data_IF_766198149984
#
_entry.id   IF_766198149984
#
_cell.length_a   1.000
_cell.length_b   1.000
_cell.length_c   1.000
_cell.angle_alpha   90.00
_cell.angle_beta   90.00
_cell.angle_gamma   90.00
#
_symmetry.space_group_name_H-M   'P 1'
#
loop_
_entity.id
_entity.type
_entity.pdbx_description
1 polymer ?
#
# COMPACT_ATOMS: atom_id res chain seq x y z
N UNK A 1 -7.07 17.29 2.80
CA UNK A 1 -7.57 16.74 1.82
C UNK A 1 -6.27 16.10 0.66
N UNK A 2 -5.10 16.85 1.36
CA UNK A 2 -3.65 16.80 0.24
C UNK A 2 -3.38 15.31 0.21
N UNK A 3 -3.93 14.81 1.96
CA UNK A 3 -3.29 13.09 1.47
C UNK A 3 -4.31 12.01 0.93
N UNK A 4 -5.35 12.12 0.68
CA UNK A 4 -6.32 11.56 -0.12
C UNK A 4 -5.99 11.08 -1.08
N UNK A 5 -4.90 11.97 -2.06
CA UNK A 5 -4.54 11.45 -3.30
C UNK A 5 -3.27 10.63 -3.56
N UNK A 6 -2.54 10.71 -2.90
CA UNK A 6 -1.21 9.60 -2.54
C UNK A 6 -1.18 8.17 -2.73
N UNK A 7 -2.74 8.03 -4.14
CA UNK A 7 -2.23 7.03 -4.21
C UNK A 7 -1.34 6.53 -5.26
N UNK A 8 0.50 6.24 -4.99
CA UNK A 8 1.00 6.18 -5.67
C UNK A 8 0.82 5.65 -7.38
N UNK A 9 0.65 6.48 -8.25
CA UNK A 9 0.91 5.48 -9.48
C UNK A 9 2.30 5.08 -10.20
N UNK A 10 3.15 4.73 -9.07
CA UNK A 10 4.39 4.11 -9.32
C UNK A 10 4.44 2.65 -9.99
N UNK A 11 3.54 1.88 -9.98
CA UNK A 11 3.61 0.37 -10.16
C UNK A 11 2.95 0.40 -11.86
N UNK A 12 2.32 1.00 -12.22
CA UNK A 12 1.81 0.73 -13.69
C UNK A 12 2.61 1.13 -14.83
N UNK A 13 3.05 2.04 -15.02
CA UNK A 13 4.06 2.44 -16.17
C UNK A 13 5.28 2.36 -16.14
N UNK A 14 5.88 1.71 -16.05
CA UNK A 14 7.31 1.79 -16.15
C UNK A 14 7.70 1.58 -17.76
N UNK A 15 7.60 2.55 -18.89
CA UNK A 15 8.19 2.31 -20.20
C UNK A 15 9.25 3.36 -20.31
N UNK A 16 10.26 2.65 -20.68
CA UNK A 16 11.56 3.02 -20.95
C UNK A 16 11.33 4.43 -22.44
N UNK A 17 12.20 4.96 -21.75
CA UNK A 17 13.23 6.12 -22.82
C UNK A 17 12.71 5.50 -24.07
N UNK A 18 11.91 6.20 -25.13
CA UNK A 18 11.51 5.98 -26.69
C UNK A 18 10.56 7.09 -27.07
N UNK A 19 11.25 7.88 -27.94
CA UNK A 19 10.44 8.51 -28.91
C UNK A 19 8.58 8.97 -28.62
N UNK A 20 7.96 10.07 -28.32
CA UNK A 20 7.46 10.41 -28.73
C UNK A 20 6.80 10.14 -30.10
N UNK A 21 5.40 9.41 -30.53
CA UNK A 21 5.11 8.95 -31.82
C UNK A 21 4.62 10.09 -32.29
N UNK A 22 4.12 11.59 -31.65
CA UNK A 22 4.04 12.53 -32.31
C UNK A 22 5.39 13.20 -32.54
N UNK A 23 6.19 13.22 -32.11
CA UNK A 23 7.68 13.73 -32.54
C UNK A 23 8.06 12.84 -33.72
N UNK A 24 7.86 11.89 -33.72
CA UNK A 24 8.77 10.99 -34.64
C UNK A 24 8.11 11.51 -35.58
N UNK A 25 6.28 11.53 -36.01
CA UNK A 25 5.80 11.96 -37.05
C UNK A 25 5.77 13.33 -37.76
N UNK A 26 5.67 14.67 -36.45
CA UNK A 26 5.88 15.42 -37.26
C UNK A 26 7.61 15.74 -37.56
N UNK A 27 8.94 15.27 -37.10
CA UNK A 27 9.48 15.66 -37.03
C UNK A 27 10.60 14.82 -37.77
N UNK A 28 9.85 13.80 -38.48
CA UNK A 28 10.74 12.38 -39.63
C UNK A 28 10.04 12.50 -40.53
N UNK A 29 8.80 12.13 -40.75
CA UNK A 29 7.51 11.47 -41.33
C UNK A 29 6.98 12.52 -42.11
N UNK A 30 6.34 13.58 -41.95
CA UNK A 30 5.86 14.72 -42.02
C UNK A 30 6.57 15.68 -43.58
N UNK A 31 8.37 15.66 -42.84
CA UNK A 31 9.34 16.23 -43.48
C UNK A 31 9.34 15.25 -45.20
N UNK A 32 9.54 14.28 -44.72
CA UNK A 32 9.91 13.24 -45.85
C UNK A 32 8.67 12.63 -46.48
N UNK A 33 7.41 12.73 -46.25
CA UNK A 33 6.43 12.95 -47.11
C UNK A 33 6.31 14.64 -48.23
N UNK A 34 6.47 15.39 -47.39
CA UNK A 34 6.45 16.71 -48.02
C UNK A 34 8.05 16.41 -49.26
N UNK A 35 8.67 15.98 -49.06
CA UNK A 35 9.96 15.73 -50.19
C UNK A 35 9.72 14.73 -50.32
N UNK A 36 8.78 13.57 -50.21
CA UNK A 36 8.21 12.70 -51.55
C UNK A 36 7.38 13.29 -52.62
N UNK A 37 6.26 14.04 -52.11
CA UNK A 37 5.45 15.12 -53.10
C UNK A 37 5.91 15.89 -54.12
N UNK A 38 7.14 16.62 -53.31
CA UNK A 38 7.70 17.55 -54.43
C UNK A 38 8.47 16.98 -55.45
N UNK A 39 9.12 15.98 -55.25
CA UNK A 39 10.12 15.11 -55.75
C UNK A 39 9.49 14.57 -57.07
N UNK A 40 8.36 13.45 -56.76
CA UNK A 40 7.51 12.92 -57.10
C UNK A 40 6.37 13.78 -58.48
N UNK A 41 6.42 14.90 -57.68
CA UNK A 41 5.50 15.73 -58.90
C UNK A 41 6.91 16.42 -59.90
N UNK A 42 8.20 16.61 -58.96
CA UNK A 42 8.90 17.14 -60.36
C UNK A 42 9.47 15.84 -61.18
N UNK A 43 9.06 14.81 -60.83
CA UNK A 43 9.09 13.45 -61.92
C UNK A 43 8.53 12.96 -62.84
N UNK A 44 6.93 13.71 -62.17
CA UNK A 44 5.51 13.45 -62.96
C UNK A 44 6.11 14.65 -64.21
N UNK A 45 6.01 16.01 -63.99
CA UNK A 45 6.04 16.85 -64.47
C UNK A 45 7.29 16.73 -65.87
N UNK A 46 8.61 15.84 -65.51
CA UNK A 46 9.79 15.76 -66.60
C UNK A 46 9.62 14.57 -67.47
N UNK A 47 8.56 13.80 -67.06
CA UNK A 47 8.88 11.89 -68.20
C UNK A 47 7.15 12.20 -68.41
N UNK A 48 6.15 12.53 -67.61
CA UNK A 48 5.19 12.63 -68.52
C UNK A 48 4.70 13.27 -69.65
N UNK A 49 5.52 14.70 -70.01
CA UNK A 49 5.67 15.58 -71.71
C UNK A 49 6.13 14.57 -72.67
N UNK A 50 6.51 13.20 -72.44
CA UNK A 50 7.92 12.53 -73.22
C UNK A 50 6.28 11.52 -73.79
N UNK A 51 6.10 11.22 -75.48
CA UNK A 51 5.25 10.89 -75.86
C UNK A 51 5.69 9.62 -75.68
N UNK A 52 6.58 8.89 -75.30
CA UNK A 52 6.91 7.29 -75.27
C UNK A 52 6.68 6.62 -74.07
N UNK A 53 6.02 7.94 -72.99
CA UNK A 53 5.60 7.33 -71.38
C UNK A 53 3.83 7.08 -71.49
N UNK A 54 3.64 7.43 -72.46
CA UNK A 54 1.96 8.37 -72.14
C UNK A 54 1.10 7.15 -71.71
N UNK A 55 0.67 5.57 -72.14
CA UNK A 55 -0.39 5.11 -71.82
C UNK A 55 -0.15 3.82 -70.74
N UNK A 56 0.90 3.57 -70.73
CA UNK A 56 0.98 2.37 -69.03
C UNK A 56 1.75 3.13 -68.15
N UNK A 57 2.39 3.76 -68.54
CA UNK A 57 3.40 4.48 -67.10
C UNK A 57 2.62 5.48 -66.13
N UNK A 58 1.94 6.24 -66.47
CA UNK A 58 1.01 7.14 -66.30
C UNK A 58 -0.07 6.71 -65.49
N UNK A 59 -0.62 5.58 -65.38
CA UNK A 59 -1.59 5.05 -64.52
C UNK A 59 -0.90 4.50 -63.05
N UNK A 60 0.41 3.89 -63.10
CA UNK A 60 0.84 3.59 -62.16
C UNK A 60 1.50 4.77 -61.17
N UNK A 61 1.93 5.60 -61.73
CA UNK A 61 2.51 6.88 -61.42
C UNK A 61 1.34 7.39 -60.43
N UNK A 62 0.02 7.51 -61.37
CA UNK A 62 -1.32 7.92 -60.83
C UNK A 62 -1.82 7.30 -59.60
N UNK A 63 -1.67 5.84 -59.43
CA UNK A 63 -1.58 5.30 -58.30
C UNK A 63 -0.88 5.23 -57.21
N UNK A 64 0.42 5.17 -57.17
CA UNK A 64 1.48 5.34 -56.33
C UNK A 64 0.70 7.03 -55.54
N UNK A 65 0.58 7.71 -56.34
CA UNK A 65 0.22 9.39 -55.83
C UNK A 65 -0.90 9.42 -55.04
N UNK A 66 -2.23 8.40 -55.67
CA UNK A 66 -3.25 8.51 -54.92
C UNK A 66 -3.30 7.81 -53.73
N UNK A 67 -2.11 6.98 -53.53
CA UNK A 67 -1.17 5.83 -52.41
C UNK A 67 -1.03 6.55 -51.35
N UNK A 68 -0.02 7.45 -52.14
CA UNK A 68 0.54 9.05 -50.87
C UNK A 68 -0.50 10.01 -50.31
N UNK A 69 -1.43 9.68 -51.13
CA UNK A 69 -2.61 11.23 -51.12
C UNK A 69 -3.74 10.17 -49.59
N UNK A 70 -3.55 9.01 -49.64
CA UNK A 70 -4.57 8.11 -49.03
C UNK A 70 -3.56 7.74 -47.38
N UNK A 71 -2.50 7.72 -47.77
CA UNK A 71 -1.77 7.95 -46.46
C UNK A 71 -1.74 8.62 -45.58
N UNK A 72 -1.52 10.31 -46.01
CA UNK A 72 -1.66 11.22 -45.61
C UNK A 72 -3.40 11.85 -44.74
N UNK A 73 -4.50 11.22 -45.97
CA UNK A 73 -5.14 11.52 -44.83
C UNK A 73 -5.78 10.60 -43.69
N UNK A 74 -5.75 9.42 -44.10
CA UNK A 74 -5.43 8.67 -43.10
C UNK A 74 -5.29 9.08 -41.90
N UNK A 75 -3.77 9.74 -41.89
CA UNK A 75 -2.65 9.83 -40.77
C UNK A 75 -3.05 11.66 -40.43
N UNK A 76 -3.78 12.34 -40.93
CA UNK A 76 -4.90 13.71 -40.22
C UNK A 76 -5.39 13.28 -39.51
N UNK A 77 -6.65 12.62 -40.05
CA UNK A 77 -8.09 11.82 -39.61
C UNK A 77 -7.46 11.56 -38.43
N UNK A 78 -6.58 10.63 -37.99
CA UNK A 78 -5.50 9.89 -36.50
C UNK A 78 -5.41 11.10 -35.72
N UNK A 79 -4.54 12.15 -36.40
CA UNK A 79 -3.56 12.85 -35.16
C UNK A 79 -5.07 13.85 -34.84
N UNK A 80 -5.96 14.02 -35.59
CA UNK A 80 -6.90 14.81 -34.68
C UNK A 80 -7.53 14.04 -34.05
N UNK A 81 -7.96 12.69 -34.15
CA UNK A 81 -8.96 12.16 -33.07
C UNK A 81 -7.75 11.73 -31.88
N UNK A 82 -6.64 11.57 -31.92
CA UNK A 82 -5.42 11.38 -30.46
C UNK A 82 -5.94 12.91 -29.84
N UNK A 83 -5.39 14.23 -30.75
CA UNK A 83 -5.45 15.59 -29.99
C UNK A 83 -7.14 15.63 -29.31
N UNK A 84 -8.17 15.41 -30.30
CA UNK A 84 -9.41 15.47 -29.36
C UNK A 84 -9.46 14.87 -27.90
N UNK A 85 -9.21 12.77 -28.32
CA UNK A 85 -8.99 12.34 -27.23
C UNK A 85 -7.87 12.88 -26.03
N UNK A 86 -6.92 13.53 -26.20
CA UNK A 86 -6.21 14.13 -25.37
C UNK A 86 -6.61 15.24 -24.52
N UNK A 87 -7.51 16.09 -25.18
CA UNK A 87 -8.17 17.59 -24.66
C UNK A 87 -9.06 17.14 -23.85
N UNK A 88 -10.08 15.70 -23.98
CA UNK A 88 -11.23 15.32 -23.31
C UNK A 88 -10.57 14.86 -21.81
N UNK A 89 -9.31 14.03 -21.87
CA UNK A 89 -8.37 13.75 -20.69
C UNK A 89 -8.39 14.49 -19.67
N UNK A 90 -7.70 15.83 -20.39
CA UNK A 90 -7.10 17.05 -20.07
C UNK A 90 -8.31 17.71 -19.32
N UNK A 91 -9.14 17.62 -20.10
CA UNK A 91 -10.55 18.92 -19.29
C UNK A 91 -11.14 17.46 -17.81
N UNK A 92 -11.23 16.53 -18.45
CA UNK A 92 -11.38 15.26 -17.01
C UNK A 92 -10.53 15.73 -15.77
N UNK A 93 -8.91 16.02 -16.32
CA UNK A 93 -7.87 16.11 -14.83
C UNK A 93 -7.88 17.03 -14.69
N UNK A 94 -8.10 18.42 -15.47
CA UNK A 94 -8.54 19.86 -14.95
C UNK A 94 -9.14 20.62 -13.88
N UNK A 95 -10.45 19.54 -13.52
CA UNK A 95 -11.03 19.58 -12.90
C UNK A 95 -10.78 19.41 -11.29
N UNK A 96 -10.21 18.41 -11.20
CA UNK A 96 -9.43 17.62 -10.10
C UNK A 96 -8.01 17.99 -9.81
N UNK A 97 -7.08 18.18 -9.83
CA UNK A 97 -5.73 18.35 -9.55
C UNK A 97 -4.99 19.66 -9.79
N UNK A 98 -3.96 20.00 -8.20
CA UNK A 98 -3.14 21.25 -8.09
C UNK A 98 -2.23 21.76 -9.77
N UNK A 99 -2.28 22.82 -10.26
CA UNK A 99 -1.79 22.95 -11.49
C UNK A 99 -0.05 22.89 -11.37
N UNK A 100 0.99 22.30 -9.99
CA UNK A 100 2.09 22.11 -10.16
C UNK A 100 2.22 20.76 -10.40
N UNK A 101 1.33 19.89 -10.14
CA UNK A 101 1.10 18.65 -10.79
C UNK A 101 0.59 17.93 -11.99
N UNK A 102 -0.27 18.67 -12.19
CA UNK A 102 -0.52 18.74 -14.19
C UNK A 102 0.33 18.67 -14.92
N UNK A 103 1.45 20.05 -14.79
CA UNK A 103 2.25 20.27 -15.68
C UNK A 103 3.54 18.78 -15.55
N UNK A 104 3.60 18.52 -14.27
CA UNK A 104 4.54 17.07 -14.24
C UNK A 104 3.95 15.83 -15.16
N UNK A 105 2.92 15.92 -15.13
CA UNK A 105 1.86 14.45 -15.77
C UNK A 105 1.85 15.02 -17.18
N UNK A 106 1.39 16.35 -17.15
CA UNK A 106 1.67 16.20 -19.19
C UNK A 106 2.84 16.13 -19.80
N UNK A 107 3.73 16.13 -18.91
CA UNK A 107 5.44 15.78 -19.55
C UNK A 107 5.45 14.06 -19.83
N UNK A 108 4.59 13.57 -19.02
CA UNK A 108 5.13 12.03 -18.67
C UNK A 108 3.84 11.10 -19.51
N UNK A 109 2.91 11.91 -19.88
CA UNK A 109 1.52 11.05 -20.07
C UNK A 109 1.46 10.91 -21.51
N UNK A 110 1.37 9.77 -22.16
CA UNK A 110 1.42 9.30 -23.63
C UNK A 110 2.87 9.39 -24.70
N UNK A 111 3.79 8.91 -24.32
CA UNK A 111 4.95 8.61 -24.85
C UNK A 111 4.44 7.27 -25.67
N UNK A 112 3.93 7.36 -27.03
CA UNK A 112 4.21 5.97 -27.58
C UNK A 112 5.64 5.63 -28.68
N UNK A 113 5.90 4.37 -28.45
CA UNK A 113 7.29 3.76 -28.69
C UNK A 113 6.77 3.61 -30.38
N UNK A 114 7.53 3.85 -30.88
CA UNK A 114 7.39 3.53 -32.01
C UNK A 114 8.06 2.39 -32.60
N UNK A 115 7.75 1.14 -33.67
CA UNK A 115 8.21 -0.01 -33.53
C UNK A 115 9.73 0.51 -34.49
N UNK A 116 11.21 -0.37 -33.87
CA UNK A 116 12.26 0.19 -34.66
C UNK A 116 12.07 -0.65 -36.07
N UNK A 117 11.24 -1.17 -36.04
CA UNK A 117 11.14 -1.54 -38.06
C UNK A 117 9.86 -0.70 -38.80
N UNK A 118 9.76 -0.21 -38.19
CA UNK A 118 9.19 1.00 -39.14
C UNK A 118 9.89 2.49 -39.56
N UNK A 119 10.90 2.73 -38.61
CA UNK A 119 11.87 3.83 -39.13
C UNK A 119 12.95 2.85 -39.92
N UNK A 120 13.56 1.70 -39.84
CA UNK A 120 14.16 1.09 -40.95
C UNK A 120 13.30 0.48 -42.48
N UNK A 121 12.13 0.58 -42.34
CA UNK A 121 11.20 0.31 -43.27
C UNK A 121 11.53 1.94 -44.13
N UNK A 122 11.37 2.77 -43.32
CA UNK A 122 11.54 4.32 -44.56
C UNK A 122 13.08 4.98 -44.51
N UNK A 123 13.70 4.34 -43.52
CA UNK A 123 14.93 4.39 -44.24
C UNK A 123 15.38 3.65 -45.68
N UNK A 124 15.09 2.71 -46.09
CA UNK A 124 15.06 1.74 -47.00
C UNK A 124 14.26 1.92 -47.89
N UNK A 125 12.84 2.56 -48.39
CA UNK A 125 12.00 2.86 -48.82
C UNK A 125 12.50 4.53 -49.35
N UNK A 126 13.47 5.48 -48.70
CA UNK A 126 14.45 6.70 -48.62
C UNK A 126 15.49 6.22 -49.66
N UNK A 127 16.37 5.13 -49.58
CA UNK A 127 17.10 4.48 -50.58
C UNK A 127 16.48 3.87 -51.92
N UNK A 128 15.60 3.57 -51.70
CA UNK A 128 15.05 2.60 -52.74
C UNK A 128 14.18 3.77 -54.03
N UNK A 129 13.78 5.04 -53.79
CA UNK A 129 13.38 6.12 -54.47
C UNK A 129 14.80 6.83 -54.49
N UNK A 130 16.17 7.00 -54.24
CA UNK A 130 17.16 7.66 -54.31
C UNK A 130 17.71 6.16 -56.00
N UNK A 131 17.13 4.88 -55.84
CA UNK A 131 17.77 4.16 -56.75
C UNK A 131 16.40 4.75 -57.85
N UNK A 132 15.73 4.93 -57.65
CA UNK A 132 14.20 5.16 -58.56
C UNK A 132 15.25 6.78 -59.80
N UNK A 133 15.91 7.31 -58.96
CA UNK A 133 15.75 8.96 -59.46
C UNK A 133 16.99 8.79 -60.19
N UNK A 134 18.03 7.85 -59.86
CA UNK A 134 19.32 7.44 -60.77
C UNK A 134 18.64 6.29 -62.00
N UNK A 135 17.99 5.71 -61.37
CA UNK A 135 17.64 4.92 -63.10
C UNK A 135 16.98 5.53 -63.92
N UNK A 136 16.50 6.37 -63.08
CA UNK A 136 15.33 7.31 -63.95
C UNK A 136 16.15 8.13 -65.21
N UNK A 137 17.36 8.53 -64.79
CA UNK A 137 18.29 9.21 -65.42
C UNK A 137 19.42 8.39 -66.20
N UNK A 138 19.29 6.95 -66.20
CA UNK A 138 20.17 6.60 -67.14
C UNK A 138 19.22 5.98 -68.68
N UNK A 139 17.97 6.13 -68.50
CA UNK A 139 17.03 6.31 -69.60
C UNK A 139 17.21 4.42 -69.83
N UNK A 140 17.04 3.87 -69.07
CA UNK A 140 16.95 2.18 -69.52
C UNK A 140 15.58 1.70 -69.16
N UNK A 141 14.43 1.42 -69.99
CA UNK A 141 13.21 1.76 -69.36
C UNK A 141 12.03 0.07 -68.28
N UNK A 142 12.98 -0.42 -68.40
CA UNK A 142 13.24 -1.89 -67.57
C UNK A 142 12.91 -1.79 -66.45
N UNK A 143 14.24 -1.24 -66.12
CA UNK A 143 14.81 -1.13 -65.03
C UNK A 143 14.41 -0.23 -64.20
N UNK A 144 13.48 0.94 -64.62
CA UNK A 144 11.96 1.94 -64.11
C UNK A 144 10.55 1.22 -63.76
N UNK A 145 10.20 0.38 -64.85
CA UNK A 145 9.49 -0.14 -64.36
C UNK A 145 9.24 -1.79 -62.85
N UNK A 146 10.63 -2.01 -63.06
CA UNK A 146 10.74 -2.91 -61.73
C UNK A 146 10.90 -2.18 -60.61
N UNK A 147 11.57 -0.74 -60.65
CA UNK A 147 11.89 -0.02 -59.49
C UNK A 147 10.98 0.76 -59.34
N UNK A 148 9.58 1.03 -59.95
CA UNK A 148 8.42 1.62 -59.35
C UNK A 148 7.30 0.98 -58.57
N UNK A 149 7.95 -1.27 -59.17
CA UNK A 149 6.82 -1.89 -58.90
C UNK A 149 7.31 -2.05 -57.57
N UNK A 150 8.81 -2.61 -57.46
CA UNK A 150 9.25 -2.22 -56.16
C UNK A 150 8.99 -1.02 -54.96
N UNK A 151 9.02 0.31 -55.05
CA UNK A 151 8.35 1.27 -54.49
C UNK A 151 6.89 1.06 -53.96
N UNK A 152 6.27 0.60 -55.13
CA UNK A 152 4.52 -0.06 -54.72
C UNK A 152 4.56 -0.52 -54.04
N UNK A 153 4.60 -1.64 -53.98
CA UNK A 153 5.13 -3.21 -53.04
C UNK A 153 5.50 -2.91 -51.36
N UNK A 154 6.64 -1.79 -51.33
CA UNK A 154 7.42 -1.10 -50.10
C UNK A 154 6.11 -0.29 -49.43
N UNK A 155 5.22 0.66 -49.87
CA UNK A 155 4.38 1.14 -49.84
C UNK A 155 3.27 0.75 -49.35
N UNK A 156 3.04 -0.42 -50.07
CA UNK A 156 1.55 -1.65 -49.71
C UNK A 156 1.66 -2.08 -48.53
N UNK A 157 2.87 -2.71 -48.08
CA UNK A 157 3.57 -2.69 -47.26
C UNK A 157 3.82 -2.15 -45.73
N UNK A 158 3.82 -1.03 -46.15
CA UNK A 158 4.36 0.14 -44.91
C UNK A 158 2.63 0.88 -44.51
N UNK A 159 1.56 1.11 -45.69
CA UNK A 159 0.33 1.11 -44.98
C UNK A 159 -0.20 -0.46 -43.85
N UNK A 160 0.22 -1.45 -44.20
CA UNK A 160 -0.38 -2.26 -43.52
C UNK A 160 0.16 -2.46 -42.22
N UNK A 161 1.61 -2.50 -42.49
CA UNK A 161 2.27 -2.30 -40.97
C UNK A 161 1.74 -0.94 -39.88
N UNK A 162 1.99 0.26 -40.64
CA UNK A 162 1.06 1.67 -40.17
C UNK A 162 -0.10 0.85 -39.73
N UNK A 163 -1.19 0.67 -40.51
CA UNK A 163 -2.47 -0.10 -39.90
C UNK A 163 -2.52 -0.74 -39.00
N UNK A 164 -1.44 -1.98 -38.75
CA UNK A 164 -1.54 -2.79 -37.78
C UNK A 164 -1.04 -1.98 -36.21
N UNK A 165 -0.27 -1.08 -36.33
CA UNK A 165 0.43 -0.74 -34.87
C UNK A 165 -0.45 0.52 -34.76
N UNK A 166 -1.27 0.99 -35.61
CA UNK A 166 -2.81 1.89 -35.40
C UNK A 166 -3.84 1.21 -34.37
N UNK A 167 -3.67 -0.04 -35.20
CA UNK A 167 -4.90 -0.99 -34.42
C UNK A 167 -4.57 -1.48 -32.73
N UNK A 168 -3.27 -1.59 -32.79
CA UNK A 168 -2.84 -1.92 -31.44
C UNK A 168 -2.78 -0.91 -30.31
N UNK A 169 -2.29 0.69 -31.11
CA UNK A 169 -2.48 1.53 -30.18
C UNK A 169 -4.29 2.20 -30.03
N UNK A 170 -4.80 1.87 -30.73
CA UNK A 170 -6.53 2.00 -30.41
C UNK A 170 -6.83 1.06 -29.41
N UNK A 171 -6.66 0.03 -29.46
CA UNK A 171 -7.14 -1.22 -28.44
C UNK A 171 -6.46 -0.59 -26.70
N UNK A 172 -5.18 -0.43 -26.73
CA UNK A 172 -4.56 0.23 -25.57
C UNK A 172 -5.02 1.41 -25.17
N UNK A 173 -5.62 2.30 -25.96
CA UNK A 173 -6.31 3.45 -25.74
C UNK A 173 -7.50 3.29 -25.00
N UNK A 174 -8.14 2.45 -25.67
CA UNK A 174 -9.79 2.08 -25.30
C UNK A 174 -9.46 0.91 -23.64
N UNK A 175 -7.98 0.23 -23.38
CA UNK A 175 -8.05 -0.34 -22.38
C UNK A 175 -7.95 0.71 -21.02
N UNK A 176 -6.64 1.65 -21.61
CA UNK A 176 -6.69 2.79 -20.45
C UNK A 176 -7.76 3.68 -20.05
N UNK A 177 -8.24 4.19 -21.42
CA UNK A 177 -9.31 4.67 -21.03
C UNK A 177 -10.77 4.33 -20.02
N UNK A 178 -10.49 3.25 -20.37
CA UNK A 178 -11.37 1.51 -19.51
C UNK A 178 -11.01 2.18 -18.05
N UNK A 179 -9.73 1.79 -17.64
CA UNK A 179 -9.34 1.90 -16.54
C UNK A 179 -8.90 3.43 -15.73
N UNK A 180 -8.88 4.30 -16.47
CA UNK A 180 -9.03 5.97 -16.36
C UNK A 180 -10.07 6.10 -15.14
N UNK A 181 -11.90 5.38 -16.47
CA UNK A 181 -12.54 5.85 -16.11
C UNK A 181 -12.69 4.80 -15.24
N UNK A 182 -12.88 3.82 -14.78
CA UNK A 182 -12.90 2.80 -13.60
C UNK A 182 -12.40 3.21 -12.15
N UNK A 183 -10.94 3.85 -12.29
CA UNK A 183 -10.36 4.44 -11.13
C UNK A 183 -11.19 5.28 -10.64
N UNK A 184 -11.31 6.74 -11.60
CA UNK A 184 -12.61 8.06 -11.43
C UNK A 184 -13.50 7.48 -10.62
N UNK A 185 -14.33 6.21 -11.34
CA UNK A 185 -15.76 5.85 -10.46
C UNK A 185 -15.62 5.74 -9.40
N UNK A 186 -14.43 5.18 -8.76
CA UNK A 186 -14.07 4.14 -7.59
C UNK A 186 -13.70 5.47 -6.59
N UNK A 187 -12.70 6.91 -7.03
CA UNK A 187 -12.57 7.66 -6.69
C UNK A 187 -13.45 8.74 -6.21
N UNK A 188 -14.55 8.65 -7.13
CA UNK A 188 -16.13 9.50 -6.60
C UNK A 188 -16.73 8.80 -5.59
N UNK A 189 -16.87 7.56 -5.71
CA UNK A 189 -17.77 6.97 -4.62
C UNK A 189 -17.00 6.79 -3.56
N UNK A 190 -15.79 7.19 -3.25
CA UNK A 190 -14.83 7.35 -1.72
C UNK A 190 -15.47 8.62 -1.55
N UNK A 191 -15.29 9.87 -2.40
CA UNK A 191 -15.54 11.25 -2.20
C UNK A 191 -17.05 11.44 -1.89
N UNK A 192 -18.09 10.36 -2.50
CA UNK A 192 -19.26 10.75 -2.06
C UNK A 192 -19.42 10.28 -0.46
N UNK A 193 -18.73 8.80 -0.50
CA UNK A 193 -19.40 8.07 0.83
C UNK A 193 -18.52 9.32 1.84
N UNK A 194 -17.30 9.58 1.83
CA UNK A 194 -16.91 10.55 2.61
C UNK A 194 -17.84 12.51 3.09
N UNK A 195 -17.84 12.27 1.98
CA UNK A 195 -19.43 13.99 2.21
C UNK A 195 -20.39 13.44 2.98
N UNK A 196 -20.93 12.00 2.74
CA UNK A 196 -22.28 11.58 3.53
C UNK A 196 -21.78 11.43 4.91
N UNK A 197 -20.85 10.49 5.05
CA UNK A 197 -20.12 10.56 6.44
C UNK A 197 -20.09 11.54 7.10
N UNK A 198 -19.52 12.85 6.59
CA UNK A 198 -19.32 14.33 7.19
C UNK A 198 -20.51 14.97 7.54
N UNK A 199 -21.76 14.64 7.24
CA UNK A 199 -23.33 15.17 6.36
C UNK A 199 -23.80 14.38 7.77
N UNK A 200 -23.57 13.01 7.89
CA UNK A 200 -24.17 12.25 9.17
C UNK A 200 -23.64 12.04 10.48
N UNK A 201 -22.72 12.02 10.18
CA UNK A 201 -21.87 11.29 11.25
C UNK A 201 -21.97 11.77 12.87
N UNK A 202 -22.09 13.37 12.88
CA UNK A 202 -22.53 14.13 13.87
C UNK A 202 -23.20 13.81 14.19
N UNK A 203 -24.56 13.77 13.24
CA UNK A 203 -26.17 13.61 13.91
C UNK A 203 -26.58 12.04 14.32
N UNK A 204 -25.83 10.95 14.04
CA UNK A 204 -26.24 9.74 14.56
C UNK A 204 -25.29 9.09 14.25
N UNK A 205 -25.16 7.72 15.03
CA UNK A 205 -24.15 6.86 14.01
C UNK A 205 -24.22 6.05 12.80
N UNK A 206 -23.73 5.40 12.21
CA UNK A 206 -23.42 5.13 10.74
C UNK A 206 -23.65 3.82 10.74
N UNK A 207 -23.90 3.14 9.70
CA UNK A 207 -23.76 1.91 8.92
C UNK A 207 -22.44 1.59 8.30
N UNK A 208 -21.85 0.27 8.66
CA UNK A 208 -20.55 -0.03 7.96
C UNK A 208 -20.30 0.66 6.87
N UNK A 209 -21.59 0.33 5.54
CA UNK A 209 -21.24 0.81 4.61
C UNK A 209 -21.31 2.04 3.84
N UNK A 210 -21.91 3.06 4.73
CA UNK A 210 -21.68 4.57 5.31
C UNK A 210 -20.54 5.08 5.33
N UNK A 211 -19.52 4.12 5.79
CA UNK A 211 -18.02 4.58 5.93
C UNK A 211 -17.30 4.89 4.82
N UNK A 212 -16.36 5.48 4.87
CA UNK A 212 -15.04 5.94 4.04
C UNK A 212 -14.51 4.52 4.43
N UNK A 213 -13.92 4.12 3.44
CA UNK A 213 -13.06 2.38 3.00
C UNK A 213 -11.58 2.31 4.54
N UNK A 214 -10.82 3.68 5.00
CA UNK A 214 -10.21 3.42 5.96
C UNK A 214 -10.73 3.64 7.11
N UNK A 215 -12.19 3.70 7.59
CA UNK A 215 -12.75 3.49 9.09
C UNK A 215 -13.96 2.16 8.75
N UNK A 216 -13.89 1.63 7.47
CA UNK A 216 -14.47 0.26 7.34
C UNK A 216 -13.42 -0.76 7.74
N UNK A 217 -13.11 -1.47 9.21
CA UNK A 217 -12.23 -2.26 9.89
C UNK A 217 -12.92 -3.59 10.10
N UNK A 218 -14.24 -3.82 10.19
CA UNK A 218 -14.76 -4.96 10.61
C UNK A 218 -16.14 -4.95 10.09
N UNK A 219 -15.99 -5.98 8.44
CA UNK A 219 -17.37 -6.12 8.19
C UNK A 219 -18.71 -6.64 8.85
N UNK A 220 -18.13 -7.55 9.41
CA UNK A 220 -19.14 -8.25 10.39
C UNK A 220 -20.10 -7.37 11.11
N UNK A 221 -19.22 -6.38 11.96
CA UNK A 221 -20.44 -5.17 12.62
C UNK A 221 -20.77 -4.45 11.55
N UNK A 222 -22.13 -4.54 11.49
CA UNK A 222 -23.02 -3.50 10.28
C UNK A 222 -23.34 -2.25 10.73
N UNK A 223 -23.64 -2.06 12.44
CA UNK A 223 -23.99 -0.80 12.83
C UNK A 223 -22.92 -0.17 13.90
N UNK A 224 -23.39 1.41 14.01
CA UNK A 224 -23.03 1.21 15.65
C UNK A 224 -21.45 2.36 15.29
N UNK A 225 -21.12 2.74 14.23
CA UNK A 225 -20.14 3.23 13.74
C UNK A 225 -19.97 4.73 14.35
N UNK A 226 -19.20 5.10 14.46
CA UNK A 226 -19.00 7.18 14.62
C UNK A 226 -17.88 7.73 13.55
N UNK A 227 -18.63 8.77 13.22
CA UNK A 227 -17.26 9.59 12.18
C UNK A 227 -17.74 10.90 13.08
N UNK A 228 -17.11 11.73 13.71
CA UNK A 228 -17.00 12.71 14.14
C UNK A 228 -16.05 13.55 13.71
N UNK A 229 -16.35 14.76 14.23
CA UNK A 229 -15.65 16.29 13.62
C UNK A 229 -14.10 16.67 14.27
N UNK A 230 -14.50 16.21 16.08
CA UNK A 230 -13.35 16.40 16.66
C UNK A 230 -13.13 15.57 18.23
N UNK A 231 -11.46 15.83 18.42
CA UNK A 231 -11.11 14.63 19.63
C UNK A 231 -12.74 14.76 20.34
N UNK A 232 -12.69 16.32 20.80
CA UNK A 232 -13.80 16.25 22.33
C UNK A 232 -15.11 15.53 22.07
N UNK A 233 -15.47 15.30 20.64
CA UNK A 233 -17.06 14.75 20.77
C UNK A 233 -16.56 13.37 20.92
N UNK A 234 -15.73 12.61 20.52
CA UNK A 234 -15.02 11.17 20.41
C UNK A 234 -14.94 11.12 21.80
N UNK A 235 -14.41 12.11 22.77
CA UNK A 235 -13.96 12.00 23.80
C UNK A 235 -15.35 12.01 24.51
N UNK A 236 -16.38 12.48 24.47
CA UNK A 236 -17.75 12.48 24.63
C UNK A 236 -18.77 11.40 24.63
N UNK A 237 -18.27 10.70 23.54
CA UNK A 237 -18.80 9.68 23.24
C UNK A 237 -19.09 8.16 23.98
N UNK A 238 -18.33 8.54 25.17
CA UNK A 238 -17.62 7.30 26.21
C UNK A 238 -19.31 7.46 26.83
N UNK A 239 -19.91 8.39 27.05
CA UNK A 239 -20.95 8.52 27.68
C UNK A 239 -22.50 7.66 27.09
N UNK A 240 -22.40 7.26 25.70
CA UNK A 240 -23.37 6.62 24.93
C UNK A 240 -22.87 5.41 24.36
N UNK A 241 -24.04 4.41 23.75
CA UNK A 241 -23.02 3.39 23.18
C UNK A 241 -22.91 3.27 21.69
N UNK A 242 -21.77 2.76 21.43
CA UNK A 242 -21.31 2.52 19.96
C UNK A 242 -20.68 1.50 19.81
N UNK A 243 -20.44 1.20 18.61
CA UNK A 243 -19.27 -0.26 18.66
C UNK A 243 -18.12 -0.14 19.02
N UNK A 244 -17.65 0.77 19.97
CA UNK A 244 -16.32 0.73 20.59
C UNK A 244 -16.69 0.82 21.61
N UNK A 245 -17.55 1.09 21.94
CA UNK A 245 -17.98 0.84 23.91
C UNK A 245 -17.27 0.17 24.23
N UNK A 246 -17.33 -1.39 23.94
CA UNK A 246 -16.92 -2.64 24.71
C UNK A 246 -15.36 -2.61 25.08
N UNK A 247 -15.11 -1.67 23.76
CA UNK A 247 -13.51 -1.59 23.77
C UNK A 247 -12.75 -0.91 24.38
N UNK A 248 -13.47 0.00 24.59
CA UNK A 248 -12.90 1.50 25.26
C UNK A 248 -12.99 1.04 27.28
N UNK A 249 -14.55 0.67 27.41
CA UNK A 249 -14.65 0.29 28.46
C UNK A 249 -13.88 -0.64 28.91
N UNK A 250 -13.31 -2.27 28.49
CA UNK A 250 -12.86 -2.87 28.76
C UNK A 250 -11.21 -2.72 29.32
N UNK A 251 -10.35 -1.69 28.74
CA UNK A 251 -9.40 -1.44 28.70
C UNK A 251 -8.81 -0.17 29.50
N UNK A 252 -10.07 0.69 29.54
CA UNK A 252 -9.99 1.97 30.63
C UNK A 252 -10.38 1.38 32.35
N UNK A 253 -11.16 0.14 32.43
CA UNK A 253 -11.48 -0.54 33.73
C UNK A 253 -10.23 -1.45 33.97
N UNK A 254 -9.52 -2.10 32.65
CA UNK A 254 -8.52 -3.27 33.53
C UNK A 254 -7.62 -2.01 33.55
N UNK A 255 -6.82 -0.80 32.98
CA UNK A 255 -5.99 0.22 33.34
C UNK A 255 -6.09 0.52 34.70
N UNK A 256 -7.20 1.13 34.88
CA UNK A 256 -7.79 1.66 36.58
C UNK A 256 -7.60 0.37 37.49
N UNK A 257 -8.17 -0.73 37.65
CA UNK A 257 -7.60 -1.20 38.19
C UNK A 257 -6.26 -1.98 38.44
N UNK A 258 -5.60 -2.25 37.18
CA UNK A 258 -3.63 -2.62 37.36
C UNK A 258 -2.88 -1.44 38.14
N UNK A 259 -3.39 -0.09 37.49
CA UNK A 259 -2.68 0.94 38.28
C UNK A 259 -3.43 1.10 39.22
N UNK A 260 -4.52 0.90 40.45
CA UNK A 260 -4.25 0.85 41.63
C UNK A 260 -4.17 -0.09 42.40
N UNK A 261 -4.08 -1.14 42.00
CA UNK A 261 -3.34 -2.56 42.43
C UNK A 261 -1.39 -2.65 42.27
N UNK A 262 -1.33 -1.95 41.37
CA UNK A 262 0.33 -1.97 41.22
C UNK A 262 0.43 -0.44 42.42
N UNK A 263 0.06 0.47 41.86
CA UNK A 263 0.51 1.82 42.85
C UNK A 263 0.21 1.13 44.71
N UNK A 264 -0.86 0.37 44.86
CA UNK A 264 -0.47 -0.39 46.33
C UNK A 264 0.32 -1.86 46.57
N UNK A 265 0.86 -1.93 45.53
CA UNK A 265 1.76 -3.23 45.70
C UNK A 265 3.67 -2.57 45.83
N UNK A 266 3.79 -1.34 44.97
CA UNK A 266 4.82 -0.32 45.14
C UNK A 266 4.90 -0.06 46.58
N UNK A 267 4.02 0.33 46.96
CA UNK A 267 4.18 1.13 48.53
C UNK A 267 3.55 0.38 49.75
N UNK A 268 2.94 -0.49 49.48
CA UNK A 268 2.23 -1.62 50.49
C UNK A 268 2.57 -2.90 50.86
N UNK A 269 2.84 -3.45 49.48
CA UNK A 269 3.52 -4.85 49.37
C UNK A 269 4.89 -5.32 49.90
N UNK A 270 4.62 -6.17 51.38
CA UNK A 270 5.92 -6.71 52.19
C UNK A 270 7.01 -7.07 51.18
N UNK A 271 6.43 -7.97 49.30
CA UNK A 271 7.34 -8.27 48.59
C UNK A 271 7.98 -7.16 47.67
N UNK A 272 7.48 -6.26 47.40
CA UNK A 272 8.04 -4.94 46.68
C UNK A 272 8.91 -3.81 47.67
N UNK A 273 8.45 -3.48 48.80
CA UNK A 273 8.94 -2.94 50.10
C UNK A 273 10.26 -3.40 50.47
N UNK A 274 10.11 -5.16 50.45
CA UNK A 274 11.77 -5.23 51.27
C UNK A 274 12.96 -5.89 50.28
N UNK A 275 12.79 -5.36 48.64
CA UNK A 275 13.38 -5.83 48.00
C UNK A 275 14.22 -4.94 47.50
N UNK A 276 15.44 -5.00 46.99
CA UNK A 276 16.37 -3.92 46.16
C UNK A 276 15.75 -2.97 45.04
N UNK A 277 16.15 -1.57 45.51
CA UNK A 277 15.29 -0.47 44.20
C UNK A 277 15.63 -1.40 42.86
N UNK A 278 16.52 -1.75 42.35
CA UNK A 278 17.18 -2.39 41.38
C UNK A 278 16.10 -3.56 40.96
N UNK A 279 15.22 -4.28 41.21
CA UNK A 279 14.35 -5.36 41.25
C UNK A 279 13.41 -5.04 41.19
N UNK A 280 12.94 -4.00 42.00
CA UNK A 280 12.07 -2.59 42.25
C UNK A 280 11.21 -2.19 40.83
N UNK A 281 12.81 -1.54 40.30
CA UNK A 281 12.44 -0.90 39.13
C UNK A 281 12.12 -1.76 37.51
N UNK A 282 12.50 -3.22 37.71
CA UNK A 282 12.31 -4.01 36.69
C UNK A 282 10.51 -4.29 36.73
N UNK A 283 10.09 -4.56 38.13
CA UNK A 283 8.54 -4.75 38.15
C UNK A 283 7.85 -3.06 37.86
N UNK A 284 8.27 -1.87 38.09
CA UNK A 284 7.80 -0.54 37.86
C UNK A 284 7.84 -0.75 36.05
N UNK A 285 9.20 -1.08 35.44
CA UNK A 285 9.40 -1.21 33.85
C UNK A 285 8.22 -1.88 33.30
N UNK A 286 8.01 -2.97 33.87
CA UNK A 286 6.66 -4.05 33.34
C UNK A 286 5.20 -3.36 33.35
N UNK A 287 5.36 -2.88 34.82
CA UNK A 287 4.06 -2.24 35.53
C UNK A 287 3.25 -0.90 34.33
N UNK A 288 4.32 -0.20 34.10
CA UNK A 288 4.30 0.87 33.48
C UNK A 288 3.86 0.52 32.00
N UNK A 289 4.65 -0.27 31.48
CA UNK A 289 4.40 -0.57 30.01
C UNK A 289 3.11 -1.58 29.60
N UNK A 290 2.37 -2.02 31.05
CA UNK A 290 1.19 -2.88 30.92
C UNK A 290 -0.03 -1.55 30.88
N UNK A 291 0.66 -0.70 32.20
CA UNK A 291 -0.91 0.61 31.69
C UNK A 291 -0.62 1.55 30.50
N UNK A 292 0.96 1.83 29.85
CA UNK A 292 0.70 2.25 28.70
C UNK A 292 0.08 1.58 27.96
N UNK A 293 -0.21 0.04 27.47
CA UNK A 293 -0.76 -0.73 26.48
C UNK A 293 -1.66 -0.62 26.58
N UNK A 294 -2.45 -0.71 27.62
CA UNK A 294 -4.40 -0.43 27.99
C UNK A 294 -4.56 0.95 28.04
N UNK A 295 -3.92 1.81 28.50
CA UNK A 295 -4.25 3.63 27.89
C UNK A 295 -3.84 3.58 26.09
N UNK A 296 -2.82 3.14 25.81
CA UNK A 296 -2.88 3.55 24.23
C UNK A 296 -4.29 3.11 23.90
N UNK A 297 -4.54 1.93 24.18
CA UNK A 297 -5.48 1.03 23.32
C UNK A 297 -6.85 2.07 23.28
N UNK A 298 -7.10 2.42 25.00
CA UNK A 298 -8.07 3.18 25.41
C UNK A 298 -8.32 4.13 24.40
N UNK A 299 -7.19 5.29 24.25
CA UNK A 299 -7.11 6.60 23.20
C UNK A 299 -7.34 6.21 21.90
N UNK A 300 -6.88 4.95 21.51
CA UNK A 300 -6.93 4.38 19.66
C UNK A 300 -8.61 4.40 19.99
N UNK A 301 -9.64 3.37 20.63
CA UNK A 301 -10.76 3.02 20.80
C UNK A 301 -11.49 4.58 20.77
N UNK A 302 -10.92 5.41 21.68
CA UNK A 302 -11.93 6.38 21.70
C UNK A 302 -12.07 7.45 20.60
N UNK A 303 -10.92 7.25 20.01
CA UNK A 303 -10.13 8.42 18.95
C UNK A 303 -10.56 7.69 17.66
N UNK A 304 -10.85 6.53 17.49
CA UNK A 304 -11.07 6.11 15.95
C UNK A 304 -12.51 6.13 15.44
N UNK A 305 -13.47 6.76 15.91
CA UNK A 305 -14.22 7.72 15.11
C UNK A 305 -14.21 9.01 14.51
N UNK A 306 -12.57 9.61 14.98
CA UNK A 306 -12.61 11.11 14.13
C UNK A 306 -12.42 10.42 12.87
N UNK A 307 -12.91 11.85 12.05
CA UNK A 307 -12.80 11.80 10.57
C UNK A 307 -11.64 12.70 9.76
N UNK A 308 -10.42 12.69 10.59
CA UNK A 308 -9.08 13.18 10.25
C UNK A 308 -8.33 12.11 10.42
N UNK A 309 -7.87 11.43 9.12
CA UNK A 309 -7.71 10.55 8.58
C UNK A 309 -5.97 9.86 9.29
N UNK A 310 -5.19 11.30 9.62
CA UNK A 310 -4.11 11.47 10.35
C UNK A 310 -3.81 11.21 11.58
N UNK A 311 -4.49 11.91 12.27
CA UNK A 311 -4.92 11.63 13.72
C UNK A 311 -5.54 10.25 14.03
N UNK A 312 -6.64 9.47 13.12
CA UNK A 312 -7.14 8.12 13.06
C UNK A 312 -5.87 7.09 13.27
N UNK A 313 -4.76 7.65 12.02
CA UNK A 313 -3.32 6.38 12.02
C UNK A 313 -2.17 6.69 12.49
N UNK A 314 -2.54 7.97 13.41
CA UNK A 314 -1.90 8.23 14.53
C UNK A 314 -1.71 7.17 15.83
N UNK A 315 -3.01 7.72 16.12
CA UNK A 315 -3.42 6.93 17.01
C UNK A 315 -3.54 5.52 17.41
N UNK A 316 -3.77 4.87 16.08
CA UNK A 316 -3.58 3.30 15.97
C UNK A 316 -2.19 3.12 15.82
N UNK A 317 -1.25 3.63 14.84
CA UNK A 317 0.57 3.17 15.55
C UNK A 317 0.48 3.65 17.59
N UNK A 318 0.25 3.83 18.04
CA UNK A 318 0.24 4.25 18.77
C UNK A 318 -0.03 2.85 20.22
N UNK A 319 -1.36 2.39 19.60
CA UNK A 319 -1.50 1.24 20.07
C UNK A 319 -0.98 0.11 19.58
N UNK A 320 -0.78 -0.09 18.90
CA UNK A 320 0.46 -0.85 18.27
C UNK A 320 1.76 -1.03 19.23
N UNK A 321 2.14 -0.08 19.38
CA UNK A 321 3.34 0.34 19.97
C UNK A 321 2.97 0.13 21.57
N UNK A 322 2.20 0.30 21.74
CA UNK A 322 1.74 -0.40 23.18
C UNK A 322 1.69 -2.20 23.31
N UNK A 323 1.62 -2.72 22.32
CA UNK A 323 1.58 -4.50 22.44
C UNK A 323 3.27 -4.53 22.12
N UNK A 324 3.38 -4.24 21.39
CA UNK A 324 5.37 -4.29 21.20
C UNK A 324 6.24 -3.93 22.87
N UNK A 325 6.04 -2.67 23.46
CA UNK A 325 6.42 -2.50 24.60
C UNK A 325 6.05 -3.40 25.78
N UNK A 326 4.79 -3.58 25.65
CA UNK A 326 4.37 -4.43 26.88
C UNK A 326 4.74 -6.20 26.29
N UNK A 327 5.03 -6.40 24.94
CA UNK A 327 5.69 -7.99 25.17
C UNK A 327 7.12 -7.79 25.80
N UNK A 328 7.75 -6.92 25.12
CA UNK A 328 8.99 -6.99 25.49
C UNK A 328 9.48 -6.85 27.10
N UNK A 329 8.86 -5.90 27.57
CA UNK A 329 9.16 -5.71 28.89
C UNK A 329 8.45 -7.10 29.96
N UNK A 330 7.65 -7.83 29.27
CA UNK A 330 6.91 -9.03 30.18
C UNK A 330 8.03 -10.35 30.13
N UNK A 331 9.02 -10.12 28.96
CA UNK A 331 10.21 -10.76 28.28
C UNK A 331 11.48 -9.95 29.10
N UNK A 332 11.38 -9.12 29.08
CA UNK A 332 12.74 -8.93 30.12
C UNK A 332 12.36 -9.27 31.78
N UNK A 333 11.01 -8.97 32.40
CA UNK A 333 10.66 -9.30 33.27
C UNK A 333 11.29 -10.89 33.76
N UNK A 334 10.84 -12.01 32.32
CA UNK A 334 11.45 -13.21 33.15
C UNK A 334 13.09 -13.18 32.77
N UNK A 335 13.88 -12.54 31.89
CA UNK A 335 15.30 -12.46 31.88
C UNK A 335 15.94 -12.14 33.04
N UNK A 336 15.34 -11.28 33.75
CA UNK A 336 15.94 -10.72 34.52
C UNK A 336 15.85 -11.75 35.66
N UNK A 337 14.97 -11.94 36.11
CA UNK A 337 14.78 -13.02 37.42
C UNK A 337 15.17 -14.29 37.39
N UNK A 338 15.07 -15.15 35.79
CA UNK A 338 15.42 -16.16 35.32
C UNK A 338 16.87 -16.44 35.71
N UNK A 339 17.62 -15.20 35.28
CA UNK A 339 18.82 -15.18 35.11
C UNK A 339 19.67 -14.42 36.16
N UNK A 340 18.87 -14.41 37.48
CA UNK A 340 19.33 -13.29 38.23
C UNK A 340 20.70 -13.10 38.96
N UNK A 341 21.30 -14.46 39.27
CA UNK A 341 22.24 -14.72 39.70
C UNK A 341 23.86 -15.08 38.63
N UNK A 342 23.03 -14.81 37.29
CA UNK A 342 24.32 -14.93 36.32
C UNK A 342 24.01 -13.70 35.11
N UNK A 343 25.14 -12.43 36.04
CA UNK A 343 24.51 -11.13 35.05
C UNK A 343 25.34 -11.07 33.62
N UNK A 344 26.18 -11.65 33.32
CA UNK A 344 26.38 -11.92 31.63
C UNK A 344 25.69 -12.78 30.87
N UNK A 345 24.81 -13.39 31.20
CA UNK A 345 23.33 -14.17 30.47
C UNK A 345 22.36 -12.91 30.46
N UNK A 346 22.09 -12.82 32.01
CA UNK A 346 21.10 -11.75 31.81
C UNK A 346 20.86 -10.56 30.93
N UNK A 347 22.61 -10.01 31.12
CA UNK A 347 22.90 -8.45 29.81
C UNK A 347 22.55 -9.21 28.67
N UNK A 348 23.15 -10.07 28.05
CA UNK A 348 23.04 -10.51 26.94
C UNK A 348 21.17 -10.89 26.23
N UNK A 349 20.68 -11.10 26.55
CA UNK A 349 19.25 -11.13 26.77
C UNK A 349 18.50 -10.10 27.26
N UNK A 350 18.93 -9.66 28.25
CA UNK A 350 18.25 -8.15 27.68
C UNK A 350 18.88 -6.82 27.07
N UNK A 351 19.82 -7.10 26.30
CA UNK A 351 20.10 -6.25 25.09
C UNK A 351 19.42 -6.70 23.63
N UNK A 352 19.52 -8.20 23.69
CA UNK A 352 18.50 -8.71 22.47
C UNK A 352 17.17 -8.30 22.88
N UNK A 353 16.91 -8.18 23.80
CA UNK A 353 14.82 -7.83 23.76
C UNK A 353 14.92 -6.27 24.02
N UNK A 354 16.10 -5.37 23.79
CA UNK A 354 16.02 -3.73 23.85
C UNK A 354 15.94 -4.07 22.70
N UNK A 355 16.82 -4.63 21.60
CA UNK A 355 16.76 -4.58 20.14
C UNK A 355 15.75 -4.75 19.35
N UNK A 356 14.81 -5.79 20.35
CA UNK A 356 13.37 -6.38 19.75
C UNK A 356 12.51 -5.36 19.97
N UNK A 357 12.59 -4.62 21.14
CA UNK A 357 11.73 -3.27 21.77
C UNK A 357 11.92 -2.02 20.89
N UNK A 358 12.78 -1.95 20.13
CA UNK A 358 13.41 -1.02 19.04
C UNK A 358 12.78 -0.97 17.95
N UNK A 359 12.77 -2.26 17.33
CA UNK A 359 12.20 -3.20 16.09
C UNK A 359 10.39 -2.87 16.49
N UNK A 360 10.25 -3.87 17.43
CA UNK A 360 8.74 -3.80 17.83
C UNK A 360 7.69 -2.40 17.98
N UNK A 361 8.72 -1.33 18.07
CA UNK A 361 8.24 0.15 18.18
C UNK A 361 8.46 0.69 17.16
N UNK A 362 9.42 0.48 16.48
CA UNK A 362 9.96 1.54 14.35
C UNK A 362 8.86 0.57 13.37
N UNK A 363 8.30 -0.58 13.92
CA UNK A 363 7.41 -1.22 12.49
C UNK A 363 5.82 -0.94 12.75
N UNK A 364 4.93 -0.37 13.27
CA UNK A 364 3.78 0.41 13.41
C UNK A 364 4.22 1.81 12.01
N UNK A 365 5.58 2.33 12.65
CA UNK A 365 5.22 3.40 11.78
C UNK A 365 5.51 3.33 10.55
N UNK A 366 5.45 2.31 9.90
CA UNK A 366 5.74 2.06 8.19
C UNK A 366 4.55 2.13 7.74
N UNK A 367 4.12 3.18 6.96
CA UNK A 367 3.02 3.19 5.85
C UNK A 367 2.56 2.16 5.33
N UNK A 368 3.00 0.91 5.36
CA UNK A 368 2.22 -0.11 4.68
C UNK A 368 2.23 -1.01 6.28
N UNK A 369 1.83 -1.00 7.95
CA UNK A 369 2.11 -1.30 8.33
C UNK A 369 0.45 -1.72 8.61
N UNK A 370 -0.30 -0.95 8.65
CA UNK A 370 -1.53 -0.27 9.22
C UNK A 370 -2.88 -1.03 7.99
N UNK A 371 -2.24 -1.64 7.02
CA UNK A 371 -3.00 -1.77 5.71
C UNK A 371 -3.90 -2.99 6.15
N UNK A 372 -5.33 -2.89 5.53
CA UNK A 372 -6.08 -3.96 6.05
C UNK A 372 -5.79 -5.43 5.23
N UNK A 373 -5.26 -5.70 4.31
CA UNK A 373 -5.07 -6.65 3.39
C UNK A 373 -3.84 -7.38 4.48
N UNK A 374 -2.63 -6.20 4.81
CA UNK A 374 -1.53 -7.14 5.72
C UNK A 374 -2.02 -7.46 7.25
N UNK A 375 -2.87 -7.68 7.46
CA UNK A 375 -3.88 -7.73 9.26
C UNK A 375 -3.02 -9.14 9.73
N UNK A 376 -3.02 -10.33 8.61
CA UNK A 376 -2.28 -11.54 8.82
C UNK A 376 -0.41 -11.48 9.23
N UNK A 377 -0.17 -10.60 8.56
CA UNK A 377 1.13 -10.13 9.00
C UNK A 377 1.41 -9.45 9.87
N UNK A 378 1.02 -9.06 10.66
CA UNK A 378 0.66 -8.05 11.67
C UNK A 378 0.34 -8.73 13.23
N UNK A 379 -0.40 -9.95 12.79
CA UNK A 379 -0.76 -11.07 14.04
C UNK A 379 0.76 -11.69 13.97
N UNK A 380 0.85 -12.14 12.86
CA UNK A 380 2.15 -12.72 12.92
C UNK A 380 3.16 -12.11 13.54
N UNK A 381 3.57 -10.67 13.06
CA UNK A 381 4.49 -10.36 13.38
C UNK A 381 4.91 -10.26 15.31
N UNK A 382 3.35 -9.96 16.03
CA UNK A 382 3.38 -9.72 17.53
C UNK A 382 3.48 -11.19 17.83
N UNK A 383 2.72 -12.07 17.45
CA UNK A 383 2.84 -13.41 17.78
C UNK A 383 4.46 -14.32 17.70
N UNK A 384 5.40 -13.43 16.58
CA UNK A 384 6.69 -13.83 16.60
C UNK A 384 7.49 -13.44 17.75
N UNK A 385 6.99 -11.71 18.15
CA UNK A 385 7.55 -10.87 19.06
C UNK A 385 7.45 -11.73 20.11
N UNK A 386 6.51 -11.94 20.59
CA UNK A 386 5.99 -13.05 21.75
C UNK A 386 7.06 -14.23 22.03
N UNK A 387 6.69 -15.28 20.56
CA UNK A 387 7.53 -16.47 20.78
C UNK A 387 9.24 -16.50 21.14
N UNK A 388 9.72 -14.93 20.35
CA UNK A 388 11.34 -14.88 21.09
C UNK A 388 11.59 -15.18 22.83
N UNK A 389 10.69 -14.86 23.31
CA UNK A 389 10.50 -15.45 24.84
C UNK A 389 10.57 -16.86 25.38
N UNK A 390 10.41 -17.63 24.07
CA UNK A 390 10.32 -19.15 24.11
C UNK A 390 11.90 -19.99 24.55
N UNK A 391 13.18 -18.52 23.87
CA UNK A 391 14.65 -19.35 23.93
C UNK A 391 14.69 -19.20 25.61
N UNK A 392 14.35 -18.03 26.29
CA UNK A 392 14.60 -17.90 27.97
C UNK A 392 14.01 -19.49 28.30
N UNK A 393 12.79 -20.22 28.23
CA UNK A 393 12.12 -21.54 28.27
C UNK A 393 13.57 -22.46 28.71
N UNK A 394 13.32 -22.46 26.68
CA UNK A 394 14.68 -23.36 26.69
C UNK A 394 16.03 -23.53 27.62
N UNK A 395 16.35 -22.52 27.65
CA UNK A 395 17.82 -22.43 28.58
C UNK A 395 17.28 -22.65 30.11
N UNK A 396 16.57 -22.18 30.36
CA UNK A 396 16.36 -21.97 31.88
C UNK A 396 16.03 -23.86 32.08
N UNK A 397 15.50 -24.35 31.12
CA UNK A 397 15.10 -25.65 31.07
C UNK A 397 16.32 -26.46 31.13
N UNK A 398 16.98 -26.15 30.61
CA UNK A 398 18.40 -26.80 30.54
C UNK A 398 19.34 -26.75 31.61
N UNK A 399 19.38 -25.38 32.19
CA UNK A 399 20.36 -25.28 33.39
C UNK A 399 19.41 -25.45 34.84
N UNK A 400 18.21 -25.53 34.62
CA UNK A 400 17.73 -25.46 36.18
C UNK A 400 16.77 -27.19 36.37
N UNK A 401 16.56 -27.35 34.89
CA UNK A 401 15.61 -28.59 34.70
C UNK A 401 13.99 -28.62 34.25
N UNK A 402 13.63 -28.97 33.30
CA UNK A 402 12.34 -28.60 32.83
C UNK A 402 11.39 -28.75 33.84
N UNK A 403 10.86 -29.23 34.80
CA UNK A 403 10.14 -29.06 35.86
C UNK A 403 10.04 -28.01 36.64
N UNK A 404 11.01 -27.94 37.00
CA UNK A 404 11.99 -26.36 38.27
C UNK A 404 11.06 -25.45 37.03
N UNK A 405 11.53 -25.23 35.91
CA UNK A 405 11.22 -24.35 35.43
C UNK A 405 10.02 -24.13 34.94
N UNK A 406 9.18 -25.22 35.01
CA UNK A 406 7.44 -25.25 34.25
C UNK A 406 6.97 -24.88 35.54
N UNK A 407 7.13 -25.25 36.69
CA UNK A 407 6.49 -24.82 38.39
C UNK A 407 7.03 -23.29 38.68
N UNK A 408 8.35 -22.76 38.17
CA UNK A 408 8.73 -21.42 38.51
C UNK A 408 8.10 -20.44 37.57
N UNK A 409 7.89 -20.73 36.00
CA UNK A 409 7.40 -20.27 35.26
C UNK A 409 5.19 -20.25 34.86
N UNK A 410 4.64 -20.83 36.19
CA UNK A 410 3.63 -21.12 35.49
C UNK A 410 2.39 -20.01 35.58
N UNK A 411 2.37 -19.17 36.21
CA UNK A 411 1.97 -17.93 36.04
C UNK A 411 1.95 -17.22 34.33
N UNK A 412 3.40 -17.60 33.79
CA UNK A 412 3.79 -17.05 32.50
C UNK A 412 2.99 -17.71 31.53
N UNK A 413 2.71 -18.88 31.63
CA UNK A 413 1.95 -19.88 31.16
C UNK A 413 0.51 -19.95 31.16
N UNK A 414 0.04 -18.73 31.90
CA UNK A 414 -1.09 -19.20 32.09
C UNK A 414 -1.48 -17.96 31.61
N UNK A 415 -0.61 -16.47 31.75
CA UNK A 415 -0.76 -15.36 30.65
C UNK A 415 -0.64 -15.49 29.25
N UNK A 416 -0.10 -16.63 28.68
CA UNK A 416 0.28 -16.63 27.18
C UNK A 416 -0.76 -17.88 27.05
N UNK A 417 -1.48 -18.48 27.78
CA UNK A 417 -2.78 -18.98 27.38
C UNK A 417 -3.79 -17.95 27.60
N UNK A 418 -4.36 -17.18 28.36
CA UNK A 418 -5.09 -16.18 27.74
C UNK A 418 -4.75 -15.00 26.47
N UNK A 419 -3.20 -14.77 26.64
CA UNK A 419 -3.00 -14.14 24.79
C UNK A 419 -3.33 -15.08 23.27
N UNK A 420 -3.37 -16.40 23.74
CA UNK A 420 -3.27 -17.35 22.58
C UNK A 420 -4.74 -17.86 22.60
N UNK A 421 -5.26 -18.02 23.30
CA UNK A 421 -7.25 -17.70 23.34
C UNK A 421 -7.55 -16.66 22.95
N UNK A 422 -7.30 -15.04 23.39
CA UNK A 422 -7.51 -13.95 22.55
C UNK A 422 -7.53 -13.84 21.62
N UNK A 423 -6.49 -13.93 20.96
CA UNK A 423 -5.72 -14.12 19.85
C UNK A 423 -6.43 -14.77 18.94
N UNK A 424 -7.11 -15.94 18.96
CA UNK A 424 -7.46 -16.92 17.77
C UNK A 424 -9.36 -16.42 18.32
N UNK A 425 -9.73 -15.97 18.87
CA UNK A 425 -11.20 -14.65 19.02
C UNK A 425 -10.46 -14.23 17.98
N UNK A 426 -9.82 -13.03 17.74
CA UNK A 426 -9.11 -11.99 17.49
C UNK A 426 -9.14 -12.27 15.45
N UNK A 427 -8.31 -13.29 15.51
CA UNK A 427 -8.04 -13.96 14.33
C UNK A 427 -9.13 -14.55 13.48
N UNK A 428 -9.71 -15.03 13.96
CA UNK A 428 -11.11 -15.60 13.35
C UNK A 428 -12.41 -14.78 13.41
N UNK A 429 -12.49 -14.11 13.69
CA UNK A 429 -13.34 -12.63 13.92
C UNK A 429 -14.48 -13.14 14.56
N UNK A 430 -14.23 -14.15 15.67
CA UNK A 430 -15.80 -14.64 16.31
C UNK A 430 -15.83 -14.17 17.65
N UNK A 431 -17.43 -14.36 17.53
CA UNK A 431 -18.45 -14.46 17.16
C UNK A 431 -19.22 -14.02 16.06
N UNK A 432 -18.68 -12.35 15.57
CA UNK A 432 -18.88 -11.89 14.75
C UNK A 432 -19.39 -12.16 12.99
N UNK A 433 -18.08 -12.88 12.91
CA UNK A 433 -18.38 -13.44 11.43
C UNK A 433 -19.22 -14.62 11.00
N UNK A 434 -19.93 -15.07 12.36
CA UNK A 434 -20.73 -16.33 11.86
C UNK A 434 -22.04 -15.59 12.50
N UNK A 435 -22.03 -14.79 12.90
CA UNK A 435 -23.31 -13.78 13.25
C UNK A 435 -23.45 -12.36 13.05
N UNK A 436 -23.32 -12.03 11.39
CA UNK A 436 -22.95 -10.72 11.36
C UNK A 436 -24.42 -9.37 12.11
N UNK A 437 -23.37 -8.64 12.53
CA UNK A 437 -24.78 -7.95 13.14
C UNK A 437 -25.36 -7.98 14.42
N UNK A 438 -24.90 -9.43 14.82
CA UNK A 438 -25.48 -9.42 16.34
C UNK A 438 -24.60 -9.45 17.32
N UNK A 439 -23.57 -8.70 17.25
CA UNK A 439 -22.70 -8.70 17.97
C UNK A 439 -21.82 -6.91 17.83
N UNK A 440 -22.92 -5.83 17.51
CA UNK A 440 -21.83 -4.93 17.10
C UNK A 440 -21.34 -3.92 17.83
N UNK A 441 -22.49 -3.84 19.26
CA UNK A 441 -22.33 -3.47 20.27
C UNK A 441 -21.12 -4.11 21.05
N UNK A 442 -21.50 -5.30 21.46
CA UNK A 442 -21.20 -6.10 22.62
C UNK A 442 -20.79 -7.34 22.12
N UNK A 443 -19.94 -7.94 22.89
CA UNK A 443 -19.54 -8.89 22.70
C UNK A 443 -18.67 -10.16 21.63
N UNK A 444 -18.15 -8.72 20.53
CA UNK A 444 -17.51 -9.18 19.55
C UNK A 444 -16.04 -9.56 19.73
N UNK A 445 -15.42 -10.45 18.75
CA UNK A 445 -14.03 -10.65 19.03
C UNK A 445 -12.82 -9.95 19.53
N UNK A 446 -12.75 -8.57 19.62
CA UNK A 446 -11.85 -7.72 19.59
C UNK A 446 -12.22 -7.12 20.86
N UNK A 447 -13.90 -7.29 21.33
CA UNK A 447 -13.84 -6.84 23.02
C UNK A 447 -13.42 -8.79 23.72
N UNK A 448 -13.45 -9.47 23.30
CA UNK A 448 -13.26 -10.73 23.63
C UNK A 448 -11.59 -10.51 24.14
N UNK A 449 -11.11 -10.60 22.90
CA UNK A 449 -9.17 -10.36 23.25
C UNK A 449 -9.15 -9.10 23.91
N UNK A 450 -9.49 -7.81 24.06
CA UNK A 450 -9.37 -7.24 24.78
C UNK A 450 -9.41 -7.49 26.97
N UNK A 451 -10.26 -8.68 26.44
CA UNK A 451 -10.81 -9.25 28.13
C UNK A 451 -9.46 -9.82 28.64
N UNK A 452 -9.05 -10.73 27.42
CA UNK A 452 -8.02 -11.68 27.58
C UNK A 452 -6.08 -11.16 27.54
N UNK A 453 -6.33 -9.83 27.16
CA UNK A 453 -5.52 -9.40 27.62
C UNK A 453 -5.15 -8.77 28.90
N UNK A 454 -6.15 -8.61 29.25
CA UNK A 454 -6.21 -8.17 30.57
C UNK A 454 -6.02 -9.03 31.64
N UNK A 455 -6.21 -10.72 31.15
CA UNK A 455 -6.38 -11.98 31.90
C UNK A 455 -4.43 -11.64 31.47
N UNK A 456 -3.91 -11.79 30.70
CA UNK A 456 -2.66 -12.28 30.54
C UNK A 456 -1.63 -11.02 31.12
N UNK A 457 -2.18 -10.09 31.77
CA UNK A 457 -1.57 -8.80 32.38
C UNK A 457 -1.57 -9.60 33.65
N UNK A 458 -2.91 -9.60 33.90
CA UNK A 458 -2.91 -10.46 35.58
C UNK A 458 -2.14 -10.95 35.83
N UNK A 459 -2.17 -12.26 35.32
CA UNK A 459 -1.25 -13.67 35.39
C UNK A 459 0.49 -13.23 35.02
N UNK A 460 0.62 -12.08 34.51
CA UNK A 460 2.32 -11.60 35.15
C UNK A 460 2.29 -10.44 35.30
N UNK A 461 1.95 -10.11 36.17
CA UNK A 461 1.44 -8.48 37.68
C UNK A 461 1.45 -10.22 38.38
N UNK A 462 0.94 -11.10 38.50
CA UNK A 462 1.30 -12.03 39.55
C UNK A 462 3.01 -13.11 39.46
N UNK A 463 3.24 -13.43 37.82
CA UNK A 463 4.09 -13.68 38.21
C UNK A 463 5.39 -12.56 38.24
N UNK A 464 5.64 -11.70 38.23
CA UNK A 464 6.77 -10.15 38.53
C UNK A 464 6.69 -10.39 40.29
N UNK A 465 5.35 -10.25 40.87
CA UNK A 465 5.57 -10.64 42.18
C UNK A 465 5.70 -11.87 43.01
N UNK A 466 5.85 -12.96 42.29
CA UNK A 466 6.85 -14.28 42.70
C UNK A 466 7.89 -14.23 42.28
N UNK A 467 8.17 -13.82 41.08
CA UNK A 467 9.73 -13.58 40.76
C UNK A 467 10.73 -12.84 41.63
N UNK A 468 10.27 -11.56 42.49
CA UNK A 468 10.09 -10.72 43.11
C UNK A 468 10.68 -11.35 44.39
N UNK A 469 9.80 -12.07 44.83
CA UNK A 469 9.98 -13.21 46.29
C UNK A 469 10.94 -13.79 46.64
N UNK A 470 11.02 -14.97 45.30
CA UNK A 470 11.70 -15.81 44.56
C UNK A 470 13.35 -15.10 44.16
N UNK A 471 13.60 -14.34 44.27
CA UNK A 471 14.55 -13.96 43.91
C UNK A 471 15.66 -14.65 44.03
N UNK A 472 16.87 -14.56 43.39
CA UNK A 472 17.91 -15.56 44.29
C UNK A 472 17.79 -17.08 44.41
N UNK A 473 16.41 -17.49 45.00
CA UNK A 473 16.75 -18.85 44.72
C UNK A 473 15.94 -19.83 43.83
N UNK A 474 15.81 -19.33 42.96
CA UNK A 474 15.49 -19.96 41.72
C UNK A 474 17.15 -20.29 41.14
N UNK A 475 17.81 -19.04 41.14
CA UNK A 475 19.02 -19.46 40.81
C UNK A 475 20.60 -20.06 41.60
N UNK A 476 19.94 -20.23 42.95
CA UNK A 476 20.87 -20.89 43.78
C UNK A 476 22.01 -19.48 44.17
N UNK A 477 21.83 -18.41 44.23
CA UNK A 477 22.53 -17.73 44.57
C UNK A 477 22.39 -17.13 46.08
N UNK A 478 23.62 -17.45 46.80
CA UNK A 478 23.50 -16.55 48.35
C UNK A 478 23.39 -15.24 47.87
N UNK A 479 22.86 -14.23 48.02
CA UNK A 479 22.20 -13.07 48.55
C UNK A 479 22.98 -12.50 49.68
N UNK A 480 23.91 -11.65 49.28
CA UNK A 480 24.87 -11.18 50.49
C UNK A 480 23.72 -9.83 50.34
N UNK A 481 23.68 -9.60 51.62
CA UNK A 481 22.35 -8.28 52.03
C UNK A 481 23.53 -7.60 52.60
#
# INVERSE_FOLDING_TARGET
MENLLTIQPKSVLRFDENVDLDDFFRDTLEPLMKKFRYRFSQFENRYVKSERFQNYKAEKIKKAHLLLEHLNIKWEERRQKTLEARRKVLQELDVKLPADQLQQQQQNSFKFITPPDLVNDLIELSKRYHELDESAFKNNGEMIDNTIDAFMLKMEELDKKISDALSVADKMRECVEGKISQVAGVANEHIDKLKYAMQHGSKRLLMYDELPEPWQSNQYIRTGYRFLDSAADCWYSLFYVHNESGNIWSHLLGFLTLFSIGIYSLFFSDVLTSIPIQDRLVFCVFFLAACKCLMCSTVWHTLNGINNLKTYQRVACLDYVGISVLICASIALCEYYGFYCDDRVRQIYMTATLGLAILGISMPFQSWFDRHELRWLRIGFFVALACSGAIIIVHLSIIRGAWVTFYWLAPVFKSCLCYIVGVSFYAKQFPESVWPGKFDHFGHSHQLWHIFVCGGIWYHYRAALQFASQRGVFGDCQLTY
#
